data_IF_793594211449
#
_entry.id   IF_793594211449
#
_cell.length_a   1.000
_cell.length_b   1.000
_cell.length_c   1.000
_cell.angle_alpha   90.00
_cell.angle_beta   90.00
_cell.angle_gamma   90.00
#
_symmetry.space_group_name_H-M   'P 1'
#
loop_
_entity.id
_entity.type
_entity.pdbx_description
1 polymer ?
#
# COMPACT_ATOMS: atom_id res chain seq x y z
N UNK A 1 0.39 -3.93 -25.74
CA UNK A 1 0.65 -2.46 -25.10
C UNK A 1 1.25 -2.72 -23.72
N UNK A 2 1.96 -1.79 -23.09
CA UNK A 2 2.76 -2.14 -21.84
C UNK A 2 1.83 -1.30 -20.90
N UNK A 3 1.00 -1.54 -19.86
CA UNK A 3 0.38 -1.52 -18.88
C UNK A 3 1.52 -0.20 -17.72
N UNK A 4 1.14 0.93 -18.15
CA UNK A 4 2.39 1.81 -17.27
C UNK A 4 2.05 0.89 -15.41
N UNK A 5 2.79 1.08 -14.41
CA UNK A 5 2.99 0.77 -13.40
C UNK A 5 2.24 1.36 -12.43
N UNK A 6 2.13 2.74 -12.87
CA UNK A 6 0.56 3.93 -12.33
C UNK A 6 -0.66 3.44 -12.68
N UNK A 7 -0.74 2.63 -14.05
CA UNK A 7 -2.60 1.89 -14.09
C UNK A 7 -2.30 0.73 -13.26
N UNK A 8 -1.83 -0.29 -12.93
CA UNK A 8 -1.81 -0.95 -12.20
C UNK A 8 -1.93 -0.80 -10.58
N UNK A 9 -1.06 0.13 -10.25
CA UNK A 9 -1.62 0.66 -8.58
C UNK A 9 -2.60 1.32 -8.49
N UNK A 10 -2.87 1.75 -9.94
CA UNK A 10 -4.61 2.69 -9.36
C UNK A 10 -5.58 1.49 -9.70
N UNK A 11 -5.33 0.83 -10.60
CA UNK A 11 -6.68 -0.83 -10.17
C UNK A 11 -6.67 -1.09 -9.11
N UNK A 12 -5.20 -1.54 -8.43
CA UNK A 12 -4.89 -2.63 -7.28
C UNK A 12 -5.78 -1.39 -6.53
N UNK A 13 -5.59 -0.11 -6.21
CA UNK A 13 -6.28 1.11 -5.38
C UNK A 13 -7.63 0.69 -5.38
N UNK A 14 -8.23 0.88 -6.68
CA UNK A 14 -9.79 0.78 -6.79
C UNK A 14 -10.45 -0.70 -6.13
N UNK A 15 -9.70 -1.69 -7.06
CA UNK A 15 -9.96 -3.12 -5.90
C UNK A 15 -9.97 -3.27 -4.44
N UNK A 16 -9.07 -2.76 -3.75
CA UNK A 16 -8.74 -2.84 -2.22
C UNK A 16 -10.39 -1.55 -1.90
N UNK A 17 -10.19 -0.74 -2.56
CA UNK A 17 -11.27 0.57 -2.08
C UNK A 17 -12.62 -0.31 -2.20
N UNK A 18 -12.30 -0.54 -2.79
CA UNK A 18 -13.97 -1.80 -3.13
C UNK A 18 -14.27 -2.66 -1.66
N UNK A 19 -13.40 -3.43 -2.19
CA UNK A 19 -13.08 -4.70 -0.71
C UNK A 19 -13.11 -4.04 0.64
N UNK A 20 -12.65 -3.14 0.83
CA UNK A 20 -12.63 -2.03 2.28
C UNK A 20 -14.32 -1.74 2.34
N UNK A 21 -14.85 -1.62 1.42
CA UNK A 21 -16.12 -1.14 1.50
C UNK A 21 -17.22 -2.40 1.86
N UNK A 22 -16.74 -3.60 1.40
CA UNK A 22 -17.27 -4.57 1.03
C UNK A 22 -17.00 -5.71 2.46
N UNK A 23 -15.71 -5.75 3.09
CA UNK A 23 -15.48 -6.61 3.96
C UNK A 23 -15.10 -5.94 5.49
N UNK A 24 -15.01 -4.48 5.69
CA UNK A 24 -15.11 -4.02 6.77
C UNK A 24 -16.26 -3.35 7.37
N UNK A 25 -16.52 -2.89 8.26
CA UNK A 25 -17.66 -2.41 9.05
C UNK A 25 -17.49 -0.43 8.44
N UNK A 26 -18.43 -0.20 8.13
CA UNK A 26 -18.66 1.62 7.85
C UNK A 26 -17.81 2.46 8.76
N UNK A 27 -17.10 3.23 8.23
CA UNK A 27 -16.02 4.26 8.51
C UNK A 27 -14.39 4.02 8.44
N UNK A 28 -14.56 2.38 7.83
CA UNK A 28 -13.14 2.64 7.32
C UNK A 28 -12.84 3.08 5.88
N UNK A 29 -11.38 3.69 6.16
CA UNK A 29 -10.71 4.22 4.94
C UNK A 29 -9.80 4.06 4.30
N UNK A 30 -9.40 3.36 3.16
CA UNK A 30 -8.34 3.34 2.43
C UNK A 30 -7.52 4.61 1.57
N UNK A 31 -6.36 4.58 2.05
CA UNK A 31 -5.51 5.65 1.32
C UNK A 31 -4.32 5.23 1.12
N UNK A 32 -3.88 5.57 0.25
CA UNK A 32 -2.31 5.40 -0.96
C UNK A 32 -1.65 6.23 -0.02
N UNK A 33 -0.47 6.02 0.15
CA UNK A 33 0.54 7.01 0.53
C UNK A 33 2.08 6.90 -0.06
N UNK A 34 2.60 7.44 0.44
CA UNK A 34 4.53 6.99 -0.07
C UNK A 34 4.71 7.63 -1.47
N UNK A 35 5.52 6.81 -2.27
CA UNK A 35 6.41 7.09 -2.95
C UNK A 35 5.13 7.36 -4.16
N UNK A 36 4.14 6.42 -4.13
CA UNK A 36 3.12 6.48 -5.39
C UNK A 36 2.18 7.70 -5.24
N UNK A 37 2.04 8.10 -4.22
CA UNK A 37 1.39 9.51 -4.21
C UNK A 37 2.23 10.54 -4.62
N UNK A 38 3.49 10.61 -4.12
CA UNK A 38 4.58 11.70 -4.84
C UNK A 38 4.72 11.52 -6.37
N UNK A 39 4.28 10.62 -6.65
CA UNK A 39 5.22 10.40 -8.14
C UNK A 39 6.76 9.87 -8.70
N UNK A 40 6.79 9.24 -7.52
CA UNK A 40 8.34 9.31 -7.05
C UNK A 40 8.67 7.77 -6.87
N UNK A 41 8.01 6.98 -7.38
CA UNK A 41 7.99 5.32 -6.97
C UNK A 41 8.83 4.82 -8.09
N UNK A 42 9.59 3.52 -7.60
CA UNK A 42 10.45 3.21 -8.41
C UNK A 42 9.94 2.23 -8.77
N UNK A 43 10.49 1.29 -9.90
CA UNK A 43 10.60 -0.19 -10.39
C UNK A 43 10.43 -1.35 -9.22
N UNK A 44 9.78 -2.05 -8.94
CA UNK A 44 9.84 -3.00 -7.96
C UNK A 44 9.69 -2.51 -6.52
N UNK A 45 9.00 -1.35 -6.14
CA UNK A 45 8.64 -0.78 -4.32
C UNK A 45 7.60 -1.60 -4.41
N UNK A 46 7.34 -1.32 -2.52
CA UNK A 46 5.80 -2.09 -2.51
C UNK A 46 5.00 -0.83 -3.09
N UNK A 47 3.39 -1.20 -3.15
CA UNK A 47 2.67 0.24 -2.96
C UNK A 47 1.98 0.43 -1.82
N UNK A 48 2.21 1.48 -1.07
CA UNK A 48 1.93 1.66 0.54
C UNK A 48 0.45 1.75 0.32
N UNK A 49 -0.26 1.53 1.38
CA UNK A 49 -1.65 1.75 1.34
C UNK A 49 -2.12 1.61 2.92
N UNK A 50 -2.45 2.87 3.41
CA UNK A 50 -3.19 2.79 4.81
C UNK A 50 -4.28 2.34 5.11
N UNK A 51 -4.89 1.69 5.93
CA UNK A 51 -6.38 1.40 6.61
C UNK A 51 -6.37 2.76 7.83
N UNK A 52 -7.23 3.56 7.80
CA UNK A 52 -8.00 4.43 8.93
C UNK A 52 -9.39 4.35 9.33
N UNK A 53 -9.80 4.20 10.51
CA UNK A 53 -10.89 4.78 11.00
C UNK A 53 -11.16 6.08 10.80
N UNK A 54 -12.62 6.57 10.09
CA UNK A 54 -12.96 8.07 10.49
C UNK A 54 -14.52 7.64 11.22
N UNK A 55 -14.16 7.94 12.44
CA UNK A 55 -15.58 7.73 13.39
C UNK A 55 -14.97 7.49 14.60
N UNK A 56 -15.80 7.47 15.52
CA UNK A 56 -15.81 7.13 17.27
C UNK A 56 -15.68 5.41 17.37
N UNK A 57 -14.44 5.65 17.68
CA UNK A 57 -14.17 3.70 17.97
C UNK A 57 -14.51 3.57 19.28
N UNK A 58 -15.52 2.67 19.12
CA UNK A 58 -15.90 1.55 20.31
C UNK A 58 -14.86 1.37 21.16
N UNK A 59 -14.85 1.60 22.85
CA UNK A 59 -13.96 1.06 23.29
C UNK A 59 -14.23 -0.23 23.57
N UNK A 60 -13.00 -0.70 23.24
CA UNK A 60 -13.02 -2.80 23.41
C UNK A 60 -12.86 -3.45 22.14
N UNK A 61 -12.58 -2.44 21.11
CA UNK A 61 -12.65 -3.63 20.23
C UNK A 61 -11.20 -3.62 19.17
N UNK A 62 -10.14 -3.55 19.58
CA UNK A 62 -8.47 -4.14 18.59
C UNK A 62 -8.91 -4.07 17.70
N UNK A 63 -9.58 -4.27 16.35
CA UNK A 63 -9.76 -4.73 15.26
C UNK A 63 -8.69 -4.37 14.55
N UNK A 64 -7.54 -5.35 14.38
CA UNK A 64 -6.40 -5.31 13.02
C UNK A 64 -7.22 -5.25 11.87
N UNK A 65 -7.86 -4.07 11.52
CA UNK A 65 -8.00 -4.12 10.00
C UNK A 65 -7.19 -4.79 8.40
N UNK A 66 -6.16 -4.48 8.77
CA UNK A 66 -5.22 -4.51 8.21
C UNK A 66 -5.50 -5.99 7.56
N UNK A 67 -5.24 -7.03 8.82
CA UNK A 67 -4.99 -8.29 9.03
C UNK A 67 -6.55 -8.97 8.91
N UNK A 68 -7.61 -8.37 8.95
CA UNK A 68 -8.69 -8.79 8.47
C UNK A 68 -8.86 -8.59 6.70
N UNK A 69 -8.58 -7.36 6.21
CA UNK A 69 -8.87 -7.15 4.93
C UNK A 69 -8.19 -8.15 4.33
N UNK A 70 -7.01 -8.10 4.25
CA UNK A 70 -6.07 -9.40 3.58
C UNK A 70 -6.30 -10.55 3.76
N UNK A 71 -7.11 -11.00 5.22
CA UNK A 71 -7.73 -12.41 5.01
C UNK A 71 -8.86 -12.80 4.05
N UNK A 72 -9.88 -11.77 4.12
CA UNK A 72 -10.78 -11.97 3.25
C UNK A 72 -10.29 -11.38 1.17
N UNK A 73 -8.95 -10.58 1.48
CA UNK A 73 -8.45 -10.55 -0.08
C UNK A 73 -8.29 -11.49 -0.05
N UNK A 74 -7.28 -12.81 0.38
CA UNK A 74 -7.04 -14.26 0.34
C UNK A 74 -8.30 -15.15 0.01
N UNK A 75 -9.13 -14.86 0.67
CA UNK A 75 -10.01 -15.96 0.06
C UNK A 75 -10.97 -16.05 -0.51
N UNK A 76 -11.51 -14.87 -0.99
CA UNK A 76 -12.56 -14.35 -2.27
C UNK A 76 -11.87 -13.69 -3.32
N UNK A 77 -10.39 -13.64 -3.18
CA UNK A 77 -9.45 -13.40 -4.85
C UNK A 77 -8.56 -14.16 -4.50
N UNK A 78 -8.22 -15.52 -4.41
CA UNK A 78 -7.07 -16.10 -3.99
C UNK A 78 -5.62 -16.32 -5.42
N UNK A 79 -6.79 -16.43 -6.81
CA UNK A 79 -5.63 -16.24 -7.75
C UNK A 79 -4.93 -15.07 -7.60
N UNK A 80 -5.56 -13.96 -7.04
CA UNK A 80 -4.90 -12.40 -6.92
C UNK A 80 -4.37 -11.95 -6.41
N UNK A 81 -4.29 -12.24 -4.95
CA UNK A 81 -3.30 -12.27 -3.70
C UNK A 81 -2.99 -13.38 -3.13
N UNK A 82 -1.52 -12.49 -2.97
CA UNK A 82 -0.76 -13.92 -2.06
C UNK A 82 -0.12 -13.50 -1.27
N UNK A 83 0.18 -13.74 0.40
CA UNK A 83 0.67 -13.70 1.21
C UNK A 83 2.32 -13.55 1.43
N UNK A 84 2.83 -12.44 1.79
CA UNK A 84 4.54 -12.32 1.75
C UNK A 84 5.08 -12.60 3.06
N UNK A 85 4.59 -11.88 3.65
CA UNK A 85 4.61 -11.93 5.40
C UNK A 85 3.77 -12.57 6.33
N UNK A 86 3.80 -13.37 6.82
CA UNK A 86 3.06 -14.67 7.91
C UNK A 86 1.98 -13.71 8.44
N UNK A 87 0.76 -13.93 8.61
CA UNK A 87 -0.61 -13.07 9.39
C UNK A 87 0.34 -13.65 10.96
N UNK A 88 0.97 -12.88 11.88
CA UNK A 88 1.29 -13.19 13.25
C UNK A 88 0.17 -13.67 14.10
N UNK A 89 -0.07 -15.01 13.90
CA UNK A 89 -0.62 -16.43 14.53
C UNK A 89 -0.24 -16.29 15.97
N UNK A 90 -1.19 -15.87 16.82
CA UNK A 90 -1.39 -16.29 18.22
C UNK A 90 -0.46 -15.09 19.42
N UNK A 91 -1.18 -13.97 19.72
CA UNK A 91 -1.24 -13.55 20.81
C UNK A 91 -0.11 -12.71 21.41
N UNK A 92 0.35 -12.13 20.63
CA UNK A 92 1.61 -11.11 20.43
C UNK A 92 0.59 -10.08 20.21
N UNK A 93 0.86 -8.37 20.60
CA UNK A 93 -0.32 -7.47 20.06
C UNK A 93 0.76 -7.29 18.48
N UNK A 94 0.12 -7.15 17.47
CA UNK A 94 0.56 -7.22 16.56
C UNK A 94 1.89 -6.24 15.90
N UNK A 95 3.03 -6.62 15.96
CA UNK A 95 3.82 -6.11 15.70
C UNK A 95 4.10 -4.82 14.90
N UNK A 96 4.33 -3.49 14.80
CA UNK A 96 3.62 -2.54 14.47
C UNK A 96 4.22 -2.58 13.22
N UNK A 97 4.25 -3.39 12.30
CA UNK A 97 4.54 -3.67 11.08
C UNK A 97 3.40 -3.39 9.89
N UNK A 98 3.82 -3.12 8.67
CA UNK A 98 2.64 -3.31 7.80
C UNK A 98 2.21 -5.19 7.32
N UNK A 99 0.85 -5.00 7.08
CA UNK A 99 0.64 -6.75 6.52
C UNK A 99 1.01 -6.30 4.60
N UNK A 100 1.83 -7.65 4.32
CA UNK A 100 2.44 -7.19 2.93
C UNK A 100 2.00 -8.70 1.84
N UNK A 101 1.15 -7.95 1.05
CA UNK A 101 0.57 -9.23 -0.11
C UNK A 101 1.41 -8.83 -1.67
N UNK A 102 1.45 -9.86 -2.52
CA UNK A 102 1.69 -9.47 -3.74
C UNK A 102 0.16 -9.62 -4.58
N UNK A 103 -0.42 -8.55 -5.15
CA UNK A 103 -1.29 -8.42 -6.37
C UNK A 103 -0.59 -8.13 -7.02
N UNK A 104 -2.03 -9.73 -8.54
CA UNK A 104 -2.17 -9.94 -9.68
C UNK A 104 -2.88 -9.71 -10.29
N UNK A 105 -2.91 -9.69 -11.51
CA UNK A 105 -3.67 -8.90 -13.04
C UNK A 105 -5.21 -9.44 -12.42
N UNK A 106 -6.11 -8.39 -12.29
CA UNK A 106 -7.86 -8.43 -12.25
C UNK A 106 -8.71 -8.54 -12.80
N UNK A 107 -7.71 -8.13 -14.13
CA UNK A 107 -8.77 -8.01 -15.87
C UNK A 107 -8.26 -8.63 -16.84
N UNK A 108 -7.33 -9.33 -16.72
CA UNK A 108 -6.37 -10.15 -18.64
C UNK A 108 -5.98 -11.72 -18.08
N UNK A 109 -6.63 -12.22 -18.41
CA UNK A 109 -5.52 -13.81 -18.29
C UNK A 109 -4.32 -13.84 -18.33
N UNK A 110 -3.61 -12.61 -18.56
CA UNK A 110 -2.05 -12.35 -18.62
C UNK A 110 -1.79 -12.33 -17.42
N UNK A 111 -0.65 -13.01 -16.93
CA UNK A 111 0.43 -12.41 -15.67
C UNK A 111 1.14 -11.40 -15.97
N UNK A 112 0.42 -10.27 -16.02
CA UNK A 112 1.39 -8.75 -15.97
C UNK A 112 1.78 -9.41 -14.56
N UNK A 113 2.92 -8.93 -14.34
CA UNK A 113 3.79 -9.18 -13.09
C UNK A 113 3.09 -8.81 -11.86
N UNK A 114 3.56 -9.59 -10.57
CA UNK A 114 2.72 -9.43 -9.59
C UNK A 114 3.66 -7.72 -8.79
N UNK A 115 2.63 -6.90 -8.25
CA UNK A 115 2.60 -5.73 -7.30
C UNK A 115 3.29 -6.25 -5.96
N UNK A 116 4.22 -5.97 -5.19
CA UNK A 116 3.98 -5.74 -3.64
C UNK A 116 3.04 -4.69 -3.61
N UNK A 117 2.42 -5.17 -2.43
CA UNK A 117 1.14 -3.92 -1.80
C UNK A 117 1.69 -4.07 -0.11
N UNK A 118 1.53 -3.23 0.68
CA UNK A 118 1.89 -2.93 1.82
C UNK A 118 0.92 -2.44 2.97
N UNK A 119 -0.23 -3.13 3.34
CA UNK A 119 -1.01 -2.41 4.08
C UNK A 119 -0.58 -2.11 5.61
N UNK A 120 -0.97 -0.68 6.13
CA UNK A 120 -0.91 0.07 7.58
C UNK A 120 -1.38 -0.13 7.98
N UNK A 121 -1.85 0.37 9.47
CA UNK A 121 -2.82 0.96 10.14
C UNK A 121 -2.76 2.33 10.30
N UNK A 122 -3.20 3.07 9.69
CA UNK A 122 -2.93 4.57 10.26
C UNK A 122 -3.87 5.62 10.30
N UNK A 123 -4.10 6.54 10.58
CA UNK A 123 -4.63 7.98 10.85
C UNK A 123 -5.22 8.71 9.67
N UNK A 124 -6.05 9.69 9.99
CA UNK A 124 -6.69 10.75 8.76
C UNK A 124 -4.85 11.83 8.66
N UNK A 125 -3.92 11.61 9.54
CA UNK A 125 -3.03 12.76 9.01
C UNK A 125 -1.70 11.86 8.04
N UNK A 126 -2.31 10.42 7.60
CA UNK A 126 -1.37 9.33 7.13
C UNK A 126 -1.53 10.05 5.87
N UNK A 127 -0.55 9.70 5.00
CA UNK A 127 -0.43 10.49 3.25
C UNK A 127 -0.56 11.92 3.23
N UNK A 128 -0.83 12.84 4.14
CA UNK A 128 -1.20 13.98 3.97
C UNK A 128 0.15 15.06 3.76
N UNK A 129 1.48 14.46 4.47
CA UNK A 129 2.89 14.98 4.00
C UNK A 129 3.50 14.49 2.37
N UNK A 130 2.54 13.27 2.06
CA UNK A 130 3.19 13.06 0.07
C UNK A 130 2.83 13.84 -0.41
N UNK A 131 1.33 14.19 -0.40
CA UNK A 131 0.28 15.18 -0.74
C UNK A 131 1.32 16.61 -0.95
N UNK A 132 1.73 17.22 0.00
CA UNK A 132 2.30 18.32 0.25
C UNK A 132 3.96 18.12 -0.89
N UNK A 133 4.29 17.32 -0.50
CA UNK A 133 5.76 16.73 -1.23
C UNK A 133 5.33 16.42 -2.88
N UNK A 134 4.41 15.98 -3.37
CA UNK A 134 4.01 16.15 -4.52
C UNK A 134 4.05 17.72 -5.20
N UNK A 135 3.11 18.23 -4.77
CA UNK A 135 2.68 19.46 -4.62
C UNK A 135 4.30 20.50 -4.73
N UNK A 136 4.67 20.29 -3.76
CA UNK A 136 6.51 21.03 -3.89
C UNK A 136 7.32 20.43 -5.64
N UNK A 137 7.37 19.61 -5.51
CA UNK A 137 7.89 18.36 -6.39
C UNK A 137 7.45 18.60 -8.05
N UNK A 138 6.19 19.17 -8.08
CA UNK A 138 5.31 19.96 -9.35
C UNK A 138 5.90 21.02 -9.65
N UNK A 139 6.46 21.93 -8.40
CA UNK A 139 6.95 23.27 -9.03
C UNK A 139 7.65 23.45 -9.76
N UNK A 140 9.14 22.05 -10.09
CA UNK A 140 10.08 22.11 -10.81
C UNK A 140 10.51 21.13 -11.49
N UNK A 141 10.02 20.57 -12.58
CA UNK A 141 10.03 19.33 -13.33
C UNK A 141 11.25 18.53 -13.36
N UNK A 142 12.31 19.59 -12.86
CA UNK A 142 13.64 18.54 -12.72
C UNK A 142 13.90 18.26 -10.87
N UNK A 143 12.84 18.76 -10.08
CA UNK A 143 12.98 18.39 -8.61
C UNK A 143 12.30 16.43 -8.96
N UNK A 144 11.61 16.18 -9.40
CA UNK A 144 11.45 14.86 -9.64
C UNK A 144 12.39 14.16 -10.37
N UNK A 145 13.00 14.04 -11.18
CA UNK A 145 14.14 13.91 -11.80
C UNK A 145 15.03 13.34 -11.00
N UNK A 146 15.11 14.42 -10.19
CA UNK A 146 16.67 14.74 -8.80
C UNK A 146 16.05 13.24 -7.68
N UNK A 147 14.91 13.11 -7.52
CA UNK A 147 14.51 12.50 -6.19
C UNK A 147 14.94 11.19 -6.74
N UNK A 148 14.30 10.48 -8.10
CA UNK A 148 14.66 9.45 -8.62
C UNK A 148 15.45 9.21 -8.96
N UNK A 149 16.75 9.57 -9.08
CA UNK A 149 18.28 9.54 -9.38
C UNK A 149 18.68 9.69 -8.05
N UNK A 150 18.52 10.25 -6.82
CA UNK A 150 18.81 10.24 -5.58
C UNK A 150 18.58 8.69 -5.17
N UNK A 151 17.20 8.66 -5.32
CA UNK A 151 16.15 7.29 -4.99
C UNK A 151 17.14 6.09 -5.54
N UNK A 152 17.41 5.97 -6.91
CA UNK A 152 18.22 4.79 -7.41
C UNK A 152 19.01 4.52 -7.19
N UNK A 153 19.98 6.15 -7.20
CA UNK A 153 21.34 5.78 -6.32
C UNK A 153 22.08 5.14 -4.48
N UNK A 154 20.61 5.43 -4.08
CA UNK A 154 20.78 4.91 -2.51
C UNK A 154 20.12 3.65 -2.53
N UNK A 155 19.28 3.03 -3.11
CA UNK A 155 19.08 1.83 -3.46
C UNK A 155 19.94 0.71 -4.06
N UNK A 156 20.93 1.69 -4.94
CA UNK A 156 21.93 0.36 -5.72
C UNK A 156 23.40 0.42 -4.44
N UNK A 157 23.55 1.21 -3.71
CA UNK A 157 24.28 0.94 -2.68
C UNK A 157 23.58 0.46 -1.17
N UNK A 158 22.27 0.05 -1.54
CA UNK A 158 21.92 -0.54 0.14
C UNK A 158 21.72 0.39 1.27
N UNK A 159 21.63 1.51 0.96
CA UNK A 159 21.07 2.52 1.70
C UNK A 159 19.81 2.70 2.24
N UNK A 160 18.79 2.53 1.29
CA UNK A 160 17.17 2.40 1.00
C UNK A 160 17.12 1.21 2.12
N UNK A 161 16.98 1.17 3.36
CA UNK A 161 16.83 0.08 4.42
C UNK A 161 15.38 -0.04 3.61
N UNK A 162 15.03 -1.53 4.05
CA UNK A 162 13.50 -1.98 3.99
C UNK A 162 13.11 -1.88 5.48
N UNK A 163 12.33 -1.31 6.22
CA UNK A 163 12.13 -0.45 7.51
C UNK A 163 12.72 -1.60 8.04
N UNK A 164 13.65 -1.46 8.95
CA UNK A 164 14.17 -1.97 10.32
C UNK A 164 12.94 -1.40 11.19
N UNK A 165 12.08 -2.90 12.01
CA UNK A 165 11.25 -2.30 13.02
C UNK A 165 9.42 -2.68 12.44
#
# INVERSE_FOLDING_TARGET
>A
ATTSMTAICEEIIRGLTEAVRHELPPGWILRPFGSFVQDTMLPGTALDVALYFEGIEEEGQSFNAALGLAAALMRKASGRFELISPLSASGAPAASGPVRLLAGDFSSGQRLGKQELAIYHGDVATGVFDLLLRQALSRDPQARSLVLQVKRWARSRGLAQRGLG
#
